data_IF_344740324373
#
_entry.id   IF_344740324373
#
_cell.length_a   1.000
_cell.length_b   1.000
_cell.length_c   1.000
_cell.angle_alpha   90.00
_cell.angle_beta   90.00
_cell.angle_gamma   90.00
#
_symmetry.space_group_name_H-M   'P 1'
#
loop_
_entity.id
_entity.type
_entity.pdbx_description
1 polymer ?
#
# COMPACT_ATOMS: atom_id res chain seq x y z
N UNK A 1 -3.22 -33.19 -10.34
CA UNK A 1 -2.56 -32.10 -9.31
C UNK A 1 -3.36 -30.66 -9.92
N UNK A 2 -4.45 -30.36 -8.93
CA UNK A 2 -4.89 -29.33 -9.32
C UNK A 2 -4.89 -28.28 -8.03
N UNK A 3 -3.32 -27.52 -7.95
CA UNK A 3 -3.48 -26.42 -7.02
C UNK A 3 -4.03 -25.76 -6.80
N UNK A 4 -5.36 -25.67 -6.13
CA UNK A 4 -5.98 -24.48 -5.83
C UNK A 4 -5.56 -22.70 -6.44
N UNK A 5 -5.78 -22.05 -7.15
CA UNK A 5 -5.03 -20.79 -7.86
C UNK A 5 -5.49 -20.09 -6.58
N UNK A 6 -4.73 -19.98 -5.19
CA UNK A 6 -4.94 -19.27 -4.55
C UNK A 6 -5.27 -17.76 -4.68
N UNK A 7 -6.85 -16.92 -4.18
CA UNK A 7 -6.45 -15.74 -4.97
C UNK A 7 -5.28 -14.99 -4.31
N UNK A 8 -4.71 -13.96 -4.98
CA UNK A 8 -3.82 -13.56 -5.15
C UNK A 8 -3.71 -12.64 -3.96
N UNK A 9 -2.93 -12.13 -3.07
CA UNK A 9 -2.72 -11.17 -1.71
C UNK A 9 -3.18 -10.15 -2.12
N UNK A 10 -3.60 -9.52 -1.47
CA UNK A 10 -3.90 -7.90 -2.08
C UNK A 10 -2.14 -7.77 -2.17
N UNK A 11 -1.76 -7.36 -1.47
CA UNK A 11 0.26 -6.93 -2.03
C UNK A 11 0.42 -7.69 -2.98
N UNK A 12 0.81 -8.80 -3.20
CA UNK A 12 0.95 -9.79 -4.85
C UNK A 12 -0.33 -8.77 -6.11
N UNK A 13 -1.18 -8.63 -6.05
CA UNK A 13 -2.16 -7.75 -6.98
C UNK A 13 -1.30 -6.34 -6.76
N UNK A 14 -0.87 -6.28 -5.85
CA UNK A 14 -0.18 -4.07 -6.60
C UNK A 14 1.17 -4.83 -6.77
N UNK A 15 2.19 -5.48 -6.80
CA UNK A 15 3.16 -6.06 -7.43
C UNK A 15 3.45 -6.08 -8.03
N UNK A 16 2.13 -6.93 -8.73
CA UNK A 16 1.63 -7.36 -10.59
C UNK A 16 1.60 -6.24 -11.36
N UNK A 17 0.41 -5.22 -10.89
CA UNK A 17 0.55 -3.76 -11.07
C UNK A 17 1.69 -2.89 -11.26
N UNK A 18 2.33 -3.10 -10.59
CA UNK A 18 3.75 -2.15 -10.06
C UNK A 18 4.57 -2.56 -11.56
N UNK A 19 4.84 -3.97 -11.68
CA UNK A 19 5.82 -4.38 -12.71
C UNK A 19 4.86 -4.26 -13.86
N UNK A 20 3.47 -4.34 -14.38
CA UNK A 20 3.17 -4.41 -15.06
C UNK A 20 3.44 -2.53 -15.54
N UNK A 21 3.26 -1.82 -15.12
CA UNK A 21 4.00 0.12 -15.33
C UNK A 21 5.16 -0.05 -15.70
N UNK A 22 6.16 -1.12 -15.30
CA UNK A 22 7.40 -1.29 -15.22
C UNK A 22 8.12 -0.29 -14.19
N UNK A 23 7.55 0.20 -13.24
CA UNK A 23 8.50 0.46 -12.11
C UNK A 23 9.54 -0.11 -11.64
N UNK A 24 10.83 0.54 -11.49
CA UNK A 24 11.83 -0.21 -11.01
C UNK A 24 11.48 -0.93 -9.56
N UNK A 25 12.57 -2.08 -9.09
CA UNK A 25 12.27 -2.77 -7.82
C UNK A 25 12.38 -1.92 -6.24
N UNK A 26 13.30 -0.66 -6.97
CA UNK A 26 12.70 0.18 -5.53
C UNK A 26 11.90 0.90 -5.77
N UNK A 27 11.03 0.97 -6.41
CA UNK A 27 9.52 2.14 -6.45
C UNK A 27 8.41 0.42 -6.23
N UNK A 28 9.02 -0.86 -6.22
CA UNK A 28 7.67 -1.40 -6.11
C UNK A 28 8.11 -1.77 -4.43
N UNK A 29 9.36 -1.83 -3.98
CA UNK A 29 9.57 -2.01 -2.80
C UNK A 29 8.71 -0.58 -1.61
N UNK A 30 9.21 0.78 -2.17
CA UNK A 30 8.37 1.67 -1.64
C UNK A 30 6.78 1.73 -1.43
N UNK A 31 6.41 1.58 -2.69
CA UNK A 31 4.81 1.51 -2.19
C UNK A 31 4.07 0.53 -1.80
N UNK A 32 4.66 -0.90 -1.74
CA UNK A 32 4.45 -1.74 -1.16
C UNK A 32 4.47 -2.05 0.00
N UNK A 33 5.80 -1.10 0.99
CA UNK A 33 5.98 -0.53 2.15
C UNK A 33 4.56 0.47 2.25
N UNK A 34 4.39 1.62 1.99
CA UNK A 34 3.23 2.01 1.90
C UNK A 34 2.18 1.98 2.06
N UNK A 35 1.93 0.89 1.15
CA UNK A 35 0.09 -0.02 1.21
C UNK A 35 0.25 -0.77 2.39
N UNK A 36 1.21 -1.45 2.44
CA UNK A 36 1.21 -2.09 3.71
C UNK A 36 0.96 -1.45 5.11
N UNK A 37 1.73 -0.33 5.07
CA UNK A 37 1.41 0.48 6.76
C UNK A 37 -0.33 1.24 6.81
N UNK A 38 -0.46 1.58 5.27
CA UNK A 38 -2.14 1.86 4.98
C UNK A 38 -2.78 0.92 5.81
N UNK A 39 -2.85 0.14 5.23
CA UNK A 39 -3.81 -1.38 5.12
C UNK A 39 -3.69 -1.71 6.68
N UNK A 40 -2.85 -1.40 7.67
CA UNK A 40 -2.80 -1.76 9.05
C UNK A 40 -3.16 -0.35 9.93
N UNK A 41 -2.94 1.09 9.21
CA UNK A 41 -3.42 2.03 9.87
C UNK A 41 -4.99 1.63 10.10
N UNK A 42 -5.39 1.51 8.91
CA UNK A 42 -6.96 1.38 8.81
C UNK A 42 -7.69 -0.07 9.14
N UNK A 43 -6.55 -0.57 10.16
CA UNK A 43 -7.37 -1.69 10.85
C UNK A 43 -7.62 -3.21 9.78
N UNK A 44 -6.94 -3.33 8.74
CA UNK A 44 -6.81 -3.97 7.88
C UNK A 44 -7.75 -3.97 6.73
N UNK A 45 -8.62 -3.27 6.53
CA UNK A 45 -9.57 -2.26 5.66
C UNK A 45 -9.28 -2.55 4.25
N UNK A 46 -9.94 -3.27 3.73
CA UNK A 46 -9.86 -3.53 1.73
C UNK A 46 -9.51 -1.94 1.23
N UNK A 47 -8.41 -1.54 0.63
CA UNK A 47 -8.18 -0.62 -0.12
C UNK A 47 -9.75 0.01 -0.54
N UNK A 48 -10.67 -0.51 -1.03
CA UNK A 48 -11.78 0.00 -1.80
C UNK A 48 -12.62 0.45 -0.58
N UNK A 49 -12.59 0.50 0.55
CA UNK A 49 -13.32 0.37 1.73
C UNK A 49 -13.12 1.97 2.33
N UNK A 50 -11.45 2.18 2.00
CA UNK A 50 -10.94 3.71 2.38
C UNK A 50 -11.78 4.76 1.53
N UNK A 51 -11.72 5.88 2.01
CA UNK A 51 -12.08 6.98 1.41
C UNK A 51 -10.71 7.96 1.06
N UNK A 52 -11.60 9.34 0.47
CA UNK A 52 -10.31 10.22 0.57
C UNK A 52 -10.46 10.88 2.24
N UNK A 53 -11.06 10.81 3.18
CA UNK A 53 -11.18 11.08 4.11
C UNK A 53 -10.10 10.49 5.36
N UNK A 54 -10.13 8.77 5.16
CA UNK A 54 -9.31 8.73 5.68
C UNK A 54 -7.55 7.96 5.03
N UNK A 55 -7.77 8.96 3.83
CA UNK A 55 -6.34 8.51 2.78
C UNK A 55 -5.59 10.01 3.72
N UNK A 56 -6.13 10.58 3.64
CA UNK A 56 -5.97 12.15 4.32
C UNK A 56 -5.67 11.82 5.97
N UNK A 57 -6.32 11.20 6.80
CA UNK A 57 -6.02 10.91 7.90
C UNK A 57 -4.89 9.71 7.99
N UNK A 58 -4.69 9.05 7.20
CA UNK A 58 -3.05 8.48 6.88
C UNK A 58 -2.00 9.49 6.97
N UNK A 59 -2.48 10.35 6.20
CA UNK A 59 -1.19 10.95 5.24
C UNK A 59 -0.75 12.53 6.66
N UNK A 60 -2.06 12.78 7.22
CA UNK A 60 -1.93 13.17 8.92
C UNK A 60 -1.46 12.71 9.74
N UNK A 61 -1.35 11.56 9.93
CA UNK A 61 -0.93 10.12 10.85
C UNK A 61 0.79 10.61 10.28
N UNK A 62 1.35 10.04 9.50
CA UNK A 62 2.46 10.20 8.93
C UNK A 62 3.45 11.42 9.23
N UNK A 63 2.42 12.65 8.70
CA UNK A 63 3.37 13.94 9.03
C UNK A 63 3.12 14.01 10.61
N UNK A 64 2.58 13.60 11.42
CA UNK A 64 2.49 14.37 12.74
C UNK A 64 3.18 13.16 13.74
N UNK A 65 3.09 11.69 13.67
CA UNK A 65 3.65 10.75 14.43
C UNK A 65 5.06 10.06 13.73
N UNK A 66 5.37 10.13 12.67
CA UNK A 66 5.82 9.28 12.31
C UNK A 66 7.86 10.61 11.76
N UNK A 67 7.22 11.92 11.75
CA UNK A 67 8.12 12.66 11.59
C UNK A 67 9.20 12.20 10.10
N UNK A 68 8.02 11.23 8.64
CA UNK A 68 8.85 11.90 7.88
C UNK A 68 8.77 12.53 7.22
N UNK A 69 9.47 13.23 6.59
CA UNK A 69 10.38 15.02 6.12
C UNK A 69 9.39 14.97 4.95
N UNK A 70 9.12 16.17 4.78
CA UNK A 70 7.54 16.44 3.83
C UNK A 70 8.92 15.95 2.65
N UNK A 71 9.75 15.92 2.18
CA UNK A 71 10.44 15.72 1.27
C UNK A 71 10.50 14.20 0.71
N UNK A 72 9.39 13.43 1.28
CA UNK A 72 8.79 12.24 1.24
C UNK A 72 7.33 11.64 0.94
N UNK A 73 6.74 12.93 0.71
CA UNK A 73 5.44 12.94 0.29
C UNK A 73 5.23 13.18 -1.16
#
# INVERSE_FOLDING_TARGET
>A
MGGSMAEPKLLDQYRERLRAKHYSLRTEDAYLHWARRSIYFHGKQHPERINGPEVEAFLAHLATKEKVAAATQ
#
